data_IF_892024700683
#
_entry.id   IF_892024700683
#
_cell.length_a   1.000
_cell.length_b   1.000
_cell.length_c   1.000
_cell.angle_alpha   90.00
_cell.angle_beta   90.00
_cell.angle_gamma   90.00
#
_symmetry.space_group_name_H-M   'P 1'
#
loop_
_entity.id
_entity.type
_entity.pdbx_description
1 polymer ?
#
# COMPACT_ATOMS: atom_id res chain seq x y z
N UNK A 1 3.25 -2.45 16.47
CA UNK A 1 2.89 -3.04 17.77
C UNK A 1 1.68 -2.61 17.34
N UNK A 2 0.71 -3.67 17.47
CA UNK A 2 -0.85 -3.77 17.48
C UNK A 2 -1.57 -3.30 18.36
N UNK A 3 -2.11 -1.99 18.11
CA UNK A 3 -3.42 -1.75 18.78
C UNK A 3 -4.99 -1.78 18.09
N UNK A 4 -5.78 -2.15 19.29
CA UNK A 4 -6.99 -2.83 18.96
C UNK A 4 -7.80 -2.09 18.43
N UNK A 5 -8.90 -2.07 17.96
CA UNK A 5 -10.05 -1.26 18.05
C UNK A 5 -11.34 -2.11 18.22
N UNK A 6 -12.24 -1.51 18.84
CA UNK A 6 -13.61 -2.30 19.17
C UNK A 6 -13.94 -3.09 17.88
N UNK A 7 -14.27 -4.35 18.02
CA UNK A 7 -14.64 -4.81 16.55
C UNK A 7 -14.02 -5.21 15.58
N UNK A 8 -12.75 -5.10 15.62
CA UNK A 8 -11.76 -5.04 14.51
C UNK A 8 -10.13 -5.79 15.32
N UNK A 9 -9.36 -6.49 14.44
CA UNK A 9 -8.44 -7.36 15.19
C UNK A 9 -7.50 -6.68 15.55
N UNK A 10 -7.08 -5.78 14.21
CA UNK A 10 -5.86 -4.72 14.60
C UNK A 10 -6.40 -3.71 13.90
N UNK A 11 -5.58 -2.38 14.26
CA UNK A 11 -5.66 -0.91 13.88
C UNK A 11 -4.12 -0.33 13.28
N UNK A 12 -3.28 -1.76 12.81
CA UNK A 12 -2.00 -1.27 11.75
C UNK A 12 -2.40 -0.49 10.45
N UNK A 13 -1.84 0.68 10.06
CA UNK A 13 -2.23 1.01 8.86
C UNK A 13 -0.97 0.85 8.24
N UNK A 14 -1.46 1.57 6.74
CA UNK A 14 0.12 1.56 6.25
C UNK A 14 1.34 2.44 6.61
N UNK A 15 1.39 3.36 7.86
CA UNK A 15 2.28 3.76 8.03
C UNK A 15 2.67 2.93 8.89
N UNK A 16 2.00 2.33 9.45
CA UNK A 16 2.69 0.89 11.01
C UNK A 16 3.34 0.22 9.98
N UNK A 17 2.99 -0.45 8.65
CA UNK A 17 3.88 -1.36 8.02
C UNK A 17 4.47 -0.68 7.67
N UNK A 18 5.07 0.81 6.87
CA UNK A 18 5.94 1.33 6.14
C UNK A 18 7.08 0.94 7.46
N UNK A 19 6.68 2.18 8.60
CA UNK A 19 7.62 1.90 9.77
C UNK A 19 8.38 0.19 10.02
N UNK A 20 7.71 -1.11 10.37
CA UNK A 20 8.22 -2.12 10.19
C UNK A 20 9.28 -2.07 9.66
N UNK A 21 8.79 -2.48 8.11
CA UNK A 21 9.72 -2.66 7.03
C UNK A 21 10.86 -1.52 6.49
N UNK A 22 10.99 -0.33 7.13
CA UNK A 22 12.18 0.68 7.12
C UNK A 22 13.48 0.10 7.66
N UNK A 23 13.12 -0.75 8.81
CA UNK A 23 14.59 -0.61 9.84
C UNK A 23 14.02 -2.43 10.04
N UNK A 24 14.64 -2.78 8.96
CA UNK A 24 14.44 -4.62 8.97
C UNK A 24 15.17 -5.32 10.18
N UNK A 25 16.62 -4.93 10.39
CA UNK A 25 17.16 -5.30 11.19
C UNK A 25 16.24 -5.04 13.04
N UNK A 26 16.18 -3.96 13.37
CA UNK A 26 15.01 -3.70 14.56
C UNK A 26 14.07 -4.60 14.65
N UNK A 27 13.34 -4.64 13.33
CA UNK A 27 12.12 -5.54 13.28
C UNK A 27 12.39 -6.69 14.01
N UNK A 28 13.65 -7.20 13.11
CA UNK A 28 14.14 -8.98 13.11
C UNK A 28 14.42 -9.29 14.66
N UNK A 29 15.10 -8.15 15.15
CA UNK A 29 15.50 -8.35 16.34
C UNK A 29 14.35 -8.58 17.38
N UNK A 30 13.67 -7.37 17.57
CA UNK A 30 12.23 -7.12 18.42
C UNK A 30 11.30 -8.51 17.97
N UNK A 31 11.05 -8.76 16.98
CA UNK A 31 10.18 -9.97 16.65
C UNK A 31 11.15 -11.55 17.02
N UNK A 32 11.82 -11.67 16.62
CA UNK A 32 12.73 -12.85 16.46
C UNK A 32 12.52 -13.16 15.38
N UNK A 33 11.74 -12.95 14.45
CA UNK A 33 11.56 -13.32 12.70
C UNK A 33 12.74 -13.15 11.86
N UNK A 34 12.77 -13.66 11.03
CA UNK A 34 14.39 -14.01 10.36
C UNK A 34 14.76 -12.90 9.65
N UNK A 35 15.94 -12.13 9.55
CA UNK A 35 16.21 -10.88 9.06
C UNK A 35 15.99 -11.29 7.29
N UNK A 36 16.79 -12.20 6.65
CA UNK A 36 16.27 -12.41 5.74
C UNK A 36 14.77 -12.40 5.14
N UNK A 37 14.14 -13.02 5.61
CA UNK A 37 12.86 -13.57 4.90
C UNK A 37 11.98 -11.90 5.21
N UNK A 38 12.00 -10.95 6.68
CA UNK A 38 11.92 -9.33 6.69
C UNK A 38 12.39 -9.09 5.20
N UNK A 39 13.29 -8.88 4.49
CA UNK A 39 14.39 -8.19 3.88
C UNK A 39 13.63 -8.77 2.78
N UNK A 40 13.39 -10.13 2.27
CA UNK A 40 12.53 -10.35 1.08
C UNK A 40 11.08 -9.98 1.10
N UNK A 41 10.81 -9.84 1.59
CA UNK A 41 9.14 -9.53 2.18
C UNK A 41 9.08 -7.90 1.98
N UNK A 42 10.12 -7.20 2.25
CA UNK A 42 10.16 -5.60 1.96
C UNK A 42 10.39 -5.59 0.70
N UNK A 43 11.15 -6.12 -0.48
CA UNK A 43 11.80 -5.91 -1.54
C UNK A 43 10.59 -6.40 -2.44
N UNK A 44 9.84 -6.94 -2.06
CA UNK A 44 8.53 -7.77 -2.81
C UNK A 44 7.38 -6.67 -3.10
N UNK A 45 6.98 -5.76 -1.65
CA UNK A 45 6.07 -5.11 -1.22
C UNK A 45 6.72 -3.66 -1.84
N UNK A 46 7.91 -3.48 -2.06
CA UNK A 46 8.51 -2.46 -2.58
C UNK A 46 8.60 -2.03 -4.09
N UNK A 47 8.29 -4.03 -4.69
CA UNK A 47 8.41 -3.73 -6.12
C UNK A 47 7.08 -3.41 -6.12
N UNK A 48 6.11 -3.92 -5.88
CA UNK A 48 4.18 -4.17 -6.00
C UNK A 48 4.02 -2.37 -6.01
N UNK A 49 4.80 -1.96 -5.38
CA UNK A 49 4.49 -0.58 -4.94
C UNK A 49 5.09 0.35 -5.84
N UNK A 50 5.96 0.19 -6.46
CA UNK A 50 6.90 0.89 -7.52
C UNK A 50 6.38 1.94 -8.42
N UNK A 51 5.33 1.29 -8.87
CA UNK A 51 4.62 1.89 -10.42
C UNK A 51 5.10 1.51 -11.58
N UNK A 52 6.42 0.61 -11.48
CA UNK A 52 7.15 0.30 -12.32
C UNK A 52 6.29 -0.74 -13.06
N UNK A 53 7.05 -0.63 -14.55
CA UNK A 53 6.87 -2.42 -15.07
C UNK A 53 7.73 -3.64 -14.31
N UNK A 54 7.46 -4.61 -14.11
CA UNK A 54 7.75 -5.83 -13.30
C UNK A 54 7.93 -7.07 -14.19
N UNK A 55 9.46 -7.57 -13.87
CA UNK A 55 9.77 -8.85 -14.92
C UNK A 55 9.05 -9.97 -13.89
N UNK A 56 8.21 -10.51 -14.49
CA UNK A 56 7.38 -11.07 -14.07
C UNK A 56 8.31 -12.65 -13.50
N UNK A 57 9.09 -12.84 -14.27
CA UNK A 57 10.05 -14.51 -14.69
C UNK A 57 10.79 -14.14 -12.93
N UNK A 58 11.59 -12.88 -13.26
CA UNK A 58 12.27 -12.73 -11.65
C UNK A 58 11.34 -12.84 -10.48
N UNK A 59 10.36 -11.81 -10.51
CA UNK A 59 9.78 -11.58 -9.28
C UNK A 59 9.05 -13.63 -9.05
N UNK A 60 8.37 -14.44 -9.76
CA UNK A 60 8.27 -15.75 -9.92
C UNK A 60 8.91 -16.61 -8.93
N UNK A 61 10.02 -16.44 -9.45
CA UNK A 61 11.63 -16.92 -9.28
C UNK A 61 11.39 -16.68 -7.81
N UNK A 62 11.98 -14.99 -7.33
CA UNK A 62 12.02 -14.76 -5.86
C UNK A 62 10.70 -15.06 -5.13
N UNK A 63 9.97 -15.14 -5.48
CA UNK A 63 8.29 -15.52 -4.45
C UNK A 63 8.03 -17.32 -4.20
N UNK A 64 8.39 -17.97 -5.13
CA UNK A 64 8.78 -19.34 -4.93
C UNK A 64 10.14 -19.39 -3.92
N UNK A 65 11.43 -18.99 -3.76
CA UNK A 65 12.12 -18.63 -3.26
C UNK A 65 11.96 -18.45 -1.93
N UNK A 66 10.92 -17.08 -1.66
CA UNK A 66 10.45 -16.93 -0.76
C UNK A 66 9.50 -17.90 0.48
N UNK A 67 8.46 -18.38 -0.20
CA UNK A 67 7.57 -19.62 -0.14
C UNK A 67 8.74 -20.64 0.46
N UNK A 68 9.00 -21.09 0.01
CA UNK A 68 10.46 -22.04 0.25
C UNK A 68 11.11 -21.48 1.88
N UNK A 69 11.86 -20.46 1.91
CA UNK A 69 12.37 -19.89 3.55
C UNK A 69 10.95 -20.07 4.10
N UNK A 70 10.11 -19.44 4.03
CA UNK A 70 8.99 -19.30 4.66
C UNK A 70 8.41 -20.11 5.08
N UNK A 71 8.20 -21.60 4.57
CA UNK A 71 8.16 -23.15 5.14
C UNK A 71 9.22 -23.89 5.85
N UNK A 72 10.34 -23.56 5.73
CA UNK A 72 11.37 -23.82 6.43
C UNK A 72 11.59 -23.54 7.85
N UNK A 73 11.25 -21.80 8.12
CA UNK A 73 11.56 -21.33 9.04
C UNK A 73 10.83 -21.13 10.00
N UNK A 74 9.19 -21.28 9.10
CA UNK A 74 8.19 -21.86 10.08
C UNK A 74 6.92 -22.59 10.05
N UNK A 75 7.59 -24.07 9.73
CA UNK A 75 6.38 -25.11 9.53
C UNK A 75 5.50 -25.36 10.09
N UNK A 76 5.42 -24.47 11.10
CA UNK A 76 4.00 -24.82 12.36
C UNK A 76 3.20 -23.57 11.85
N UNK A 77 3.34 -22.48 11.03
CA UNK A 77 2.26 -21.74 10.69
C UNK A 77 1.97 -21.88 9.08
N UNK A 78 0.98 -22.17 9.18
CA UNK A 78 0.14 -21.85 7.49
C UNK A 78 0.60 -20.55 6.96
N UNK A 79 0.37 -20.64 5.29
CA UNK A 79 0.71 -19.37 5.06
C UNK A 79 -0.18 -18.57 4.90
N UNK A 80 -0.37 -17.34 5.36
CA UNK A 80 -1.72 -16.55 4.81
C UNK A 80 -2.25 -16.93 3.67
N UNK A 81 -3.47 -16.43 3.46
CA UNK A 81 -4.12 -16.03 2.06
C UNK A 81 -3.64 -15.13 1.19
N UNK A 82 -3.01 -13.73 2.10
CA UNK A 82 -2.92 -12.53 0.84
C UNK A 82 -1.18 -13.02 0.75
N UNK A 83 -0.53 -13.66 1.91
CA UNK A 83 0.98 -14.06 1.15
C UNK A 83 1.04 -14.81 0.41
N UNK A 84 0.31 -16.11 0.31
CA UNK A 84 0.04 -17.12 -0.73
C UNK A 84 -0.25 -16.51 -1.81
N UNK A 85 -1.21 -15.41 -2.03
CA UNK A 85 -1.81 -14.60 -3.09
C UNK A 85 -0.26 -14.26 -3.99
N UNK A 86 0.32 -13.42 -2.98
CA UNK A 86 1.48 -12.70 -3.14
C UNK A 86 2.60 -13.56 -4.14
N UNK A 87 2.87 -14.65 -3.04
CA UNK A 87 4.04 -15.05 -3.28
C UNK A 87 3.87 -16.17 -4.10
N UNK A 88 2.68 -16.72 -4.67
CA UNK A 88 2.85 -17.79 -5.64
C UNK A 88 1.82 -17.46 -7.19
N UNK A 89 0.98 -16.40 -6.61
CA UNK A 89 -0.07 -15.79 -7.77
C UNK A 89 0.04 -14.41 -8.32
N UNK A 90 1.71 -14.17 -8.03
CA UNK A 90 1.01 -12.49 -7.86
C UNK A 90 2.17 -12.03 -9.14
N UNK A 91 3.15 -13.07 -9.48
CA UNK A 91 3.92 -13.12 -10.87
C UNK A 91 2.71 -13.00 -12.12
N UNK A 92 1.36 -13.86 -11.79
CA UNK A 92 0.10 -14.27 -13.13
C UNK A 92 -0.12 -12.81 -12.77
N UNK A 93 -0.94 -12.42 -11.90
CA UNK A 93 -1.69 -11.24 -11.92
C UNK A 93 -0.70 -10.30 -12.22
N UNK A 94 0.35 -9.57 -12.69
CA UNK A 94 0.97 -9.01 -12.34
C UNK A 94 1.37 -9.11 -14.44
N UNK A 95 1.43 -10.41 -14.80
CA UNK A 95 1.59 -10.68 -16.19
C UNK A 95 0.20 -10.21 -17.20
N UNK A 96 -0.89 -10.27 -16.61
CA UNK A 96 -2.06 -9.80 -16.76
C UNK A 96 -2.56 -8.70 -16.49
N UNK A 97 -1.71 -7.75 -15.50
CA UNK A 97 -2.64 -6.61 -15.68
C UNK A 97 -2.77 -5.54 -16.61
N UNK A 98 -3.13 -4.70 -16.55
CA UNK A 98 -3.56 -4.29 -17.80
C UNK A 98 -2.51 -2.93 -17.58
N UNK A 99 -2.22 -2.37 -16.68
CA UNK A 99 -1.57 -1.38 -16.15
C UNK A 99 0.01 -1.82 -14.44
N UNK A 100 1.05 -1.14 -14.65
CA UNK A 100 1.64 -1.39 -13.59
C UNK A 100 0.75 -1.30 -12.44
N UNK A 101 0.93 -2.97 -11.59
CA UNK A 101 0.42 -3.24 -10.39
C UNK A 101 0.87 -1.95 -9.38
N UNK A 102 0.97 -1.13 -9.47
CA UNK A 102 1.62 -0.13 -8.52
C UNK A 102 0.22 0.85 -9.09
N UNK A 103 -0.28 1.07 -10.24
CA UNK A 103 -0.99 2.55 -10.50
C UNK A 103 -2.76 1.70 -9.59
N UNK A 104 -2.65 0.41 -9.82
CA UNK A 104 -4.04 -0.33 -9.67
C UNK A 104 -3.97 -0.46 -8.06
N UNK A 105 -3.44 0.54 -6.97
CA UNK A 105 -3.38 0.53 -6.04
C UNK A 105 -4.37 1.51 -4.86
N UNK A 106 -5.52 0.81 -4.19
CA UNK A 106 -5.98 1.52 -3.55
C UNK A 106 -6.08 2.41 -2.67
N UNK A 107 -4.61 2.59 -2.49
CA UNK A 107 -3.67 3.58 -1.57
C UNK A 107 -4.54 4.77 -1.35
N UNK A 108 -4.63 5.35 -2.95
CA UNK A 108 -5.06 6.36 -3.03
C UNK A 108 -6.56 6.94 -3.10
N UNK A 109 -7.31 6.11 -2.96
CA UNK A 109 -8.54 6.24 -2.94
C UNK A 109 -9.09 6.72 -1.91
N UNK A 110 -8.48 5.71 -0.51
CA UNK A 110 -8.38 5.68 1.17
C UNK A 110 -8.32 6.57 1.24
N UNK A 111 -7.23 7.22 0.73
CA UNK A 111 -6.33 9.15 1.01
C UNK A 111 -7.31 9.62 1.11
N UNK A 112 -8.45 9.73 -0.01
CA UNK A 112 -9.10 10.85 -0.44
C UNK A 112 -10.84 10.90 1.12
N UNK A 113 -10.49 9.28 1.82
CA UNK A 113 -11.55 9.74 2.89
C UNK A 113 -11.13 10.75 3.41
N UNK A 114 -10.01 11.35 3.89
CA UNK A 114 -9.64 12.61 4.79
C UNK A 114 -10.44 13.60 3.98
N UNK A 115 -9.88 13.65 2.65
CA UNK A 115 -10.54 14.99 2.05
C UNK A 115 -12.01 14.89 2.29
N UNK A 116 -12.53 13.84 1.94
CA UNK A 116 -14.37 13.81 1.84
C UNK A 116 -14.95 14.15 3.51
N UNK A 117 -14.10 13.80 4.42
CA UNK A 117 -14.59 14.11 5.49
C UNK A 117 -14.40 15.72 6.46
N UNK A 118 -13.46 16.25 5.76
CA UNK A 118 -12.82 17.41 5.32
C UNK A 118 -13.85 18.55 4.57
N UNK A 119 -14.03 18.15 3.34
CA UNK A 119 -14.93 18.72 2.54
C UNK A 119 -16.55 18.99 2.94
N UNK A 120 -16.74 17.48 3.64
CA UNK A 120 -17.99 17.27 4.27
C UNK A 120 -18.32 18.44 5.34
N UNK A 121 -17.06 18.83 5.97
CA UNK A 121 -17.51 19.38 7.38
C UNK A 121 -17.57 20.81 6.57
N UNK A 122 -16.33 21.07 5.69
CA UNK A 122 -16.12 23.14 5.45
C UNK A 122 -16.88 23.42 4.50
N UNK A 123 -17.00 23.10 3.50
CA UNK A 123 -17.53 22.91 2.33
C UNK A 123 -18.69 22.25 1.63
N UNK A 124 -19.44 22.25 2.64
CA UNK A 124 -21.50 21.70 2.22
C UNK A 124 -22.26 22.32 3.18
N UNK A 125 -23.65 22.75 2.62
CA UNK A 125 -23.92 23.10 2.95
C UNK A 125 -25.07 22.10 3.99
N UNK A 126 -25.70 22.63 5.28
CA UNK A 126 -25.91 21.84 6.34
C UNK A 126 -27.68 22.10 6.60
N UNK A 127 -28.27 22.58 5.46
CA UNK A 127 -29.60 22.57 5.58
C UNK A 127 -30.50 21.17 4.95
N UNK A 128 -29.74 20.38 4.51
CA UNK A 128 -30.14 19.06 4.15
C UNK A 128 -29.15 18.06 4.04
N UNK A 129 -29.85 16.51 4.36
CA UNK A 129 -28.55 15.92 3.71
C UNK A 129 -28.55 15.50 2.17
N UNK A 130 -29.81 15.94 1.29
CA UNK A 130 -29.27 15.70 -0.23
C UNK A 130 -28.31 16.89 -0.03
N UNK A 131 -28.92 18.33 0.08
CA UNK A 131 -27.91 19.50 -0.60
C UNK A 131 -26.55 19.36 0.15
N UNK A 132 -25.97 18.54 1.07
CA UNK A 132 -25.11 18.12 1.89
C UNK A 132 -24.34 17.48 0.51
N UNK A 133 -25.01 15.93 0.20
CA UNK A 133 -24.41 15.47 -0.53
C UNK A 133 -24.01 15.65 -1.87
N UNK A 134 -24.91 16.49 -2.65
CA UNK A 134 -24.97 17.43 -3.55
C UNK A 134 -23.76 18.02 -3.86
N UNK A 135 -23.42 19.36 -2.71
CA UNK A 135 -22.16 20.02 -2.81
C UNK A 135 -21.21 19.25 -2.64
N UNK A 136 -20.76 18.28 -1.64
CA UNK A 136 -19.93 16.67 -1.58
C UNK A 136 -19.13 16.57 -2.81
N UNK A 137 -20.31 16.45 -3.57
CA UNK A 137 -20.46 15.23 -5.26
C UNK A 137 -19.13 16.82 -5.82
N UNK A 138 -20.17 17.73 -6.23
CA UNK A 138 -19.02 18.98 -7.01
C UNK A 138 -18.28 19.21 -6.54
N UNK A 139 -17.39 19.23 -4.90
CA UNK A 139 -16.54 19.42 -4.65
C UNK A 139 -15.61 18.73 -5.02
N UNK A 140 -15.73 17.52 -4.67
CA UNK A 140 -15.41 16.20 -5.38
C UNK A 140 -14.89 15.95 -6.65
N UNK A 141 -15.61 16.44 -7.77
CA UNK A 141 -15.64 16.29 -9.05
C UNK A 141 -14.18 17.62 -9.55
N UNK A 142 -14.53 18.63 -8.87
CA UNK A 142 -13.55 20.08 -9.17
C UNK A 142 -12.42 19.54 -8.81
N UNK A 143 -12.20 18.65 -7.88
CA UNK A 143 -11.00 18.11 -6.70
C UNK A 143 -10.14 17.44 -7.75
N UNK A 144 -10.75 16.57 -8.35
CA UNK A 144 -10.26 15.24 -9.70
C UNK A 144 -10.51 15.51 -10.75
N UNK A 145 -10.82 17.05 -11.21
CA UNK A 145 -10.85 17.52 -12.27
C UNK A 145 -9.49 17.93 -13.36
N UNK A 146 -9.32 17.05 -14.24
CA UNK A 146 -7.88 17.35 -14.64
C UNK A 146 -6.99 18.19 -15.30
N UNK A 147 -8.02 19.27 -15.86
CA UNK A 147 -7.63 20.31 -16.29
C UNK A 147 -7.45 21.35 -15.26
N UNK A 148 -8.47 21.24 -14.09
CA UNK A 148 -8.23 21.68 -12.59
C UNK A 148 -6.73 21.88 -12.47
N UNK A 149 -7.02 20.35 -12.41
CA UNK A 149 -5.46 19.69 -11.29
C UNK A 149 -4.02 19.79 -12.07
N UNK A 150 -3.78 20.04 -13.24
CA UNK A 150 -2.65 19.97 -14.05
C UNK A 150 -2.27 22.06 -13.64
N UNK A 151 -3.24 22.93 -13.35
CA UNK A 151 -3.11 24.40 -13.82
C UNK A 151 -2.70 24.50 -12.07
N UNK A 152 -3.50 23.78 -10.75
CA UNK A 152 -3.25 23.99 -9.84
C UNK A 152 -2.04 23.91 -9.14
N UNK A 153 -1.09 24.76 -8.44
CA UNK A 153 -0.10 25.12 -7.83
C UNK A 153 -0.22 23.75 -6.71
N UNK A 154 1.49 22.83 -7.13
CA UNK A 154 1.28 21.76 -5.53
C UNK A 154 2.31 21.97 -5.34
N UNK A 155 2.62 22.02 -3.66
CA UNK A 155 3.59 21.70 -3.00
C UNK A 155 4.84 20.59 -3.36
N UNK A 156 5.79 21.18 -3.45
CA UNK A 156 7.21 20.38 -4.08
C UNK A 156 7.56 18.94 -3.08
N UNK A 157 7.14 18.00 -4.09
CA UNK A 157 7.33 16.35 -3.32
C UNK A 157 8.90 16.59 -3.07
N UNK A 158 9.24 15.78 -1.40
CA UNK A 158 10.38 15.62 -0.93
C UNK A 158 10.67 14.29 -2.12
N UNK A 159 11.63 14.83 -2.93
CA UNK A 159 12.12 13.23 -3.48
C UNK A 159 13.13 12.53 -2.98
N UNK A 160 12.70 11.45 -2.27
CA UNK A 160 14.04 10.49 -1.51
C UNK A 160 14.61 10.10 -2.36
N UNK A 161 15.84 9.98 -2.64
CA UNK A 161 16.85 9.17 -3.67
C UNK A 161 17.34 8.11 -3.16
N UNK A 162 16.57 6.76 -4.29
CA UNK A 162 17.09 5.89 -3.88
C UNK A 162 18.58 5.81 -3.42
N UNK A 163 19.03 5.06 -1.97
CA UNK A 163 20.79 5.02 -1.90
C UNK A 163 20.95 4.11 -3.47
N UNK A 164 22.11 4.28 -4.07
CA UNK A 164 22.35 3.14 -5.25
C UNK A 164 23.07 2.72 -3.87
N UNK A 165 23.25 1.01 -4.39
CA UNK A 165 24.34 0.48 -3.57
C UNK A 165 25.06 -0.03 -4.58
N UNK A 166 26.47 0.41 -4.35
CA UNK A 166 28.08 0.21 -4.66
C UNK A 166 28.29 -1.00 -4.41
#
# INVERSE_FOLDING_TARGET
MDIFAEGHGTTNDGNTARTFFRNAEKSAEITGVNLNLIERFKNILMVMASGQDIDTNSFDEYGIQTAKLFVSLHPWFYMPSSLHKILIHGADVIRYAVLPIGYLSEEAQESRNKDFKMYRRHHTRKNSRINTNKDLLHVLLISSDPLISTIRLLPKKKITRLIKLS
#
